data_IF_412936276558
#
_entry.id   IF_412936276558
#
_cell.length_a   1.000
_cell.length_b   1.000
_cell.length_c   1.000
_cell.angle_alpha   90.00
_cell.angle_beta   90.00
_cell.angle_gamma   90.00
#
_symmetry.space_group_name_H-M   'P 1'
#
loop_
_entity.id
_entity.type
_entity.pdbx_description
1 polymer ?
#
# COMPACT_ATOMS: atom_id res chain seq x y z
N UNK A 1 -50.41 0.51 -29.36
CA UNK A 1 -48.96 0.00 -30.31
C UNK A 1 -48.58 1.47 -30.51
N UNK A 2 -47.12 1.80 -30.29
CA UNK A 2 -45.78 1.26 -30.23
C UNK A 2 -45.31 1.36 -29.41
N UNK A 3 -44.17 0.16 -28.72
CA UNK A 3 -43.70 0.44 -28.15
C UNK A 3 -42.08 1.25 -28.27
N UNK A 4 -41.17 2.29 -27.79
CA UNK A 4 -40.30 2.87 -27.91
C UNK A 4 -39.08 2.09 -26.79
N UNK A 5 -38.43 1.00 -27.16
CA UNK A 5 -37.08 0.45 -26.72
C UNK A 5 -35.94 1.55 -27.24
N UNK A 6 -35.56 2.30 -26.01
CA UNK A 6 -34.26 2.75 -26.46
C UNK A 6 -33.26 1.81 -25.76
N UNK A 7 -32.42 1.69 -27.58
CA UNK A 7 -30.92 0.44 -27.09
C UNK A 7 -29.71 1.88 -26.15
N UNK A 8 -29.40 0.71 -25.17
CA UNK A 8 -28.66 1.15 -24.71
C UNK A 8 -26.97 0.50 -24.93
N UNK A 9 -26.75 1.35 -25.84
CA UNK A 9 -24.87 1.79 -26.83
C UNK A 9 -24.07 3.00 -26.35
N UNK A 10 -24.62 3.69 -25.73
CA UNK A 10 -24.03 5.32 -25.43
C UNK A 10 -23.73 5.57 -24.23
N UNK A 11 -24.03 4.90 -23.60
CA UNK A 11 -23.39 5.18 -21.98
C UNK A 11 -22.54 3.84 -21.47
N UNK A 12 -22.45 3.21 -22.05
CA UNK A 12 -21.56 1.94 -21.87
C UNK A 12 -19.86 2.35 -22.55
N UNK A 13 -20.47 2.88 -23.78
CA UNK A 13 -18.67 3.32 -24.76
C UNK A 13 -17.94 4.52 -23.65
N UNK A 14 -19.10 5.46 -23.88
CA UNK A 14 -18.02 6.71 -23.00
C UNK A 14 -18.03 6.43 -21.83
N UNK A 15 -18.91 5.77 -20.86
CA UNK A 15 -18.21 5.00 -19.69
C UNK A 15 -16.44 4.28 -19.90
N UNK A 16 -16.62 3.66 -20.50
CA UNK A 16 -15.45 2.72 -20.84
C UNK A 16 -14.16 3.07 -21.01
N UNK A 17 -14.56 4.30 -22.05
CA UNK A 17 -13.62 5.18 -22.49
C UNK A 17 -12.80 6.24 -21.19
N UNK A 18 -13.83 6.72 -20.15
CA UNK A 18 -13.14 7.54 -19.21
C UNK A 18 -12.40 6.84 -18.39
N UNK A 19 -12.40 5.31 -17.75
CA UNK A 19 -11.42 4.99 -16.82
C UNK A 19 -10.07 4.49 -17.52
N UNK A 20 -10.34 4.18 -19.10
CA UNK A 20 -8.95 3.98 -19.30
C UNK A 20 -8.02 5.55 -19.53
N UNK A 21 -8.72 6.34 -19.82
CA UNK A 21 -7.98 8.17 -19.81
C UNK A 21 -7.67 8.20 -18.17
N UNK A 22 -8.60 7.96 -17.30
CA UNK A 22 -8.57 8.55 -15.87
C UNK A 22 -6.99 7.50 -15.63
N UNK A 23 -6.47 5.85 -15.73
CA UNK A 23 -5.49 5.16 -15.51
C UNK A 23 -4.63 5.59 -15.95
N UNK A 24 -4.43 6.25 -17.65
CA UNK A 24 -3.61 6.55 -18.06
C UNK A 24 -2.86 7.91 -17.32
N UNK A 25 -3.84 8.47 -17.32
CA UNK A 25 -3.23 9.86 -16.14
C UNK A 25 -2.84 9.89 -15.27
N UNK A 26 -3.27 9.04 -14.89
CA UNK A 26 -2.86 8.48 -12.98
C UNK A 26 -1.27 7.55 -13.26
N UNK A 27 -1.27 7.15 -14.12
CA UNK A 27 -0.02 6.36 -14.21
C UNK A 27 1.17 6.99 -14.55
N UNK A 28 0.77 8.60 -15.95
CA UNK A 28 1.72 9.43 -15.83
C UNK A 28 1.52 10.47 -15.07
N UNK A 29 0.69 10.36 -14.13
CA UNK A 29 1.07 11.42 -12.72
C UNK A 29 2.04 10.73 -11.55
N UNK A 30 1.77 9.39 -11.59
CA UNK A 30 2.42 8.86 -10.41
C UNK A 30 3.82 8.55 -11.04
N UNK A 31 4.17 8.24 -12.72
CA UNK A 31 5.89 8.20 -13.48
C UNK A 31 6.22 9.48 -12.94
N UNK A 32 5.63 10.53 -13.29
CA UNK A 32 6.19 11.83 -12.60
C UNK A 32 6.49 12.08 -11.47
N UNK A 33 6.07 11.81 -10.40
CA UNK A 33 6.18 12.17 -8.54
C UNK A 33 7.90 11.20 -8.60
N UNK A 34 7.33 10.11 -9.34
CA UNK A 34 8.87 8.80 -9.14
C UNK A 34 10.05 9.64 -9.58
N UNK A 35 9.67 10.51 -11.27
CA UNK A 35 11.06 11.13 -11.84
C UNK A 35 11.46 12.43 -10.70
N UNK A 36 10.59 13.31 -10.24
CA UNK A 36 10.68 14.49 -9.46
C UNK A 36 11.38 14.09 -8.50
N UNK A 37 11.22 13.06 -7.69
CA UNK A 37 11.90 12.55 -6.50
C UNK A 37 13.43 12.48 -5.75
N UNK A 38 14.14 12.71 -7.52
CA UNK A 38 15.36 12.44 -7.59
C UNK A 38 16.55 10.95 -7.24
N UNK A 39 15.51 10.13 -6.96
CA UNK A 39 16.32 9.36 -6.59
C UNK A 39 16.23 7.57 -7.76
N UNK A 40 17.69 7.27 -7.73
CA UNK A 40 17.47 6.87 -8.71
C UNK A 40 16.69 5.55 -8.76
N UNK A 41 16.00 5.04 -9.93
CA UNK A 41 15.18 3.91 -9.85
C UNK A 41 15.57 2.99 -11.04
N UNK A 42 15.66 1.39 -11.37
CA UNK A 42 15.74 0.83 -12.41
C UNK A 42 14.69 0.44 -12.78
N UNK A 43 13.69 0.26 -12.43
CA UNK A 43 12.20 -0.38 -12.75
C UNK A 43 11.11 0.15 -12.20
N UNK A 44 10.01 0.87 -12.79
CA UNK A 44 8.77 1.17 -12.31
C UNK A 44 7.88 0.54 -13.00
N UNK A 45 6.83 -0.32 -11.92
CA UNK A 45 5.81 -0.76 -12.03
C UNK A 45 4.46 -0.37 -11.99
N UNK A 46 3.49 -0.66 -13.16
CA UNK A 46 2.47 0.40 -13.09
C UNK A 46 0.81 -1.03 -12.71
N UNK A 47 0.08 -0.84 -11.79
CA UNK A 47 -0.78 -1.61 -11.38
C UNK A 47 -2.38 -0.40 -11.50
N UNK A 48 -2.92 -1.31 -12.09
CA UNK A 48 -4.26 -0.51 -12.31
C UNK A 48 -5.18 -1.53 -11.64
N UNK A 49 -6.59 -1.07 -10.81
CA UNK A 49 -7.44 -1.84 -9.74
C UNK A 49 -8.93 -1.32 -9.83
N UNK A 50 -9.67 -1.57 -9.87
CA UNK A 50 -10.98 -1.69 -9.63
C UNK A 50 -11.43 -2.20 -8.65
N UNK A 51 -12.02 -1.18 -7.60
CA UNK A 51 -12.91 -1.28 -6.55
C UNK A 51 -14.42 -1.25 -6.82
N UNK A 52 -14.95 -2.69 -6.65
CA UNK A 52 -16.58 -2.78 -7.13
C UNK A 52 -17.17 -3.03 -5.71
N UNK A 53 -18.59 -3.25 -5.75
CA UNK A 53 -19.81 -3.68 -4.72
C UNK A 53 -20.57 -4.03 -6.17
N UNK A 54 -21.78 -4.97 -5.45
CA UNK A 54 -22.85 -5.00 -5.74
C UNK A 54 -24.04 -3.91 -4.98
N UNK A 55 -24.97 -3.56 -5.86
CA UNK A 55 -26.00 -2.04 -5.29
C UNK A 55 -26.18 -2.23 -4.18
N UNK A 56 -26.26 -1.19 -3.42
CA UNK A 56 -27.02 -1.81 -2.04
C UNK A 56 -26.15 -2.10 -1.09
N UNK A 57 -25.28 -2.56 -1.31
CA UNK A 57 -24.10 -3.43 -0.37
C UNK A 57 -23.07 -2.38 0.02
N UNK A 58 -22.64 -2.68 1.12
CA UNK A 58 -21.75 -2.39 1.58
C UNK A 58 -19.55 -2.42 1.30
N UNK A 59 -19.83 -3.90 1.00
CA UNK A 59 -18.65 -4.83 0.95
C UNK A 59 -18.23 -4.63 -0.54
N UNK A 60 -16.87 -4.12 -0.54
CA UNK A 60 -16.25 -3.61 -1.27
C UNK A 60 -15.33 -4.97 -1.50
N UNK A 61 -15.09 -5.12 -3.10
CA UNK A 61 -13.73 -6.33 -3.37
C UNK A 61 -12.96 -4.92 -4.43
N UNK A 62 -11.47 -6.00 -4.26
CA UNK A 62 -11.06 -5.15 -5.41
C UNK A 62 -10.39 -6.02 -6.28
N UNK A 63 -10.62 -6.10 -7.37
CA UNK A 63 -10.45 -6.62 -8.77
C UNK A 63 -8.78 -6.02 -9.42
N UNK A 64 -7.80 -6.45 -9.90
CA UNK A 64 -6.63 -5.94 -11.01
C UNK A 64 -7.77 -5.97 -12.10
N UNK A 65 -7.17 -4.39 -13.03
CA UNK A 65 -7.57 -4.42 -14.29
C UNK A 65 -6.12 -4.32 -15.44
N UNK A 66 -6.28 -5.79 -16.18
CA UNK A 66 -5.55 -5.73 -17.03
C UNK A 66 -5.29 -4.79 -18.11
N UNK A 67 -4.34 -4.39 -18.27
CA UNK A 67 -3.42 -3.27 -19.05
C UNK A 67 -3.56 -3.51 -20.29
N UNK A 68 -3.59 -2.94 -21.77
CA UNK A 68 -3.63 -1.30 -21.38
C UNK A 68 -4.76 -0.18 -21.27
N UNK A 69 -5.92 -1.64 -20.96
CA UNK A 69 -7.24 -0.39 -20.75
C UNK A 69 -8.29 -1.07 -19.74
N UNK A 70 -9.59 -0.63 -19.69
CA UNK A 70 -10.53 -0.98 -19.18
C UNK A 70 -11.86 -1.60 -19.74
N UNK A 71 -11.66 -2.89 -19.00
CA UNK A 71 -13.21 -3.52 -19.42
C UNK A 71 -14.52 -4.20 -18.14
N UNK A 72 -14.72 -3.51 -18.47
CA UNK A 72 -16.09 -3.77 -17.73
C UNK A 72 -16.52 -4.86 -17.09
N UNK A 73 -16.88 -5.63 -18.13
CA UNK A 73 -16.87 -7.33 -18.48
C UNK A 73 -16.05 -8.47 -17.41
N UNK A 74 -14.60 -7.96 -17.60
CA UNK A 74 -14.00 -8.31 -16.86
C UNK A 74 -13.90 -8.14 -15.58
N UNK A 75 -14.04 -6.87 -15.11
CA UNK A 75 -13.47 -6.42 -13.76
C UNK A 75 -15.18 -6.74 -13.43
N UNK A 76 -15.98 -7.06 -14.01
CA UNK A 76 -17.43 -7.85 -12.93
C UNK A 76 -17.41 -9.14 -12.71
N UNK A 77 -17.36 -10.02 -13.84
CA UNK A 77 -16.86 -11.28 -13.85
C UNK A 77 -15.32 -11.42 -12.27
N UNK A 78 -14.61 -10.86 -12.76
CA UNK A 78 -13.33 -11.27 -11.54
C UNK A 78 -13.89 -10.54 -10.17
N UNK A 79 -15.03 -9.69 -9.97
CA UNK A 79 -15.47 -9.27 -8.73
C UNK A 79 -16.87 -10.45 -8.74
N UNK A 80 -17.33 -10.85 -9.16
CA UNK A 80 -18.29 -11.87 -8.96
C UNK A 80 -17.63 -13.53 -8.39
N UNK A 81 -16.09 -13.49 -9.29
CA UNK A 81 -15.54 -14.64 -8.78
C UNK A 81 -14.93 -14.86 -7.26
N UNK A 82 -14.42 -13.62 -6.76
CA UNK A 82 -14.02 -12.80 -5.63
C UNK A 82 -15.15 -12.83 -4.72
N UNK A 83 -16.31 -12.80 -5.12
CA UNK A 83 -17.67 -12.61 -4.29
C UNK A 83 -17.96 -14.23 -4.17
N UNK A 84 -18.07 -15.17 -4.95
CA UNK A 84 -18.49 -16.24 -4.58
C UNK A 84 -17.34 -17.12 -4.12
N UNK A 85 -16.10 -17.14 -4.20
CA UNK A 85 -14.74 -17.52 -3.22
C UNK A 85 -14.83 -17.15 -1.60
N UNK A 86 -15.18 -15.82 -1.61
CA UNK A 86 -15.24 -15.08 -0.35
C UNK A 86 -16.55 -16.02 0.61
N UNK A 87 -17.78 -16.06 -0.40
CA UNK A 87 -19.17 -16.12 0.81
C UNK A 87 -19.77 -17.29 0.34
N UNK A 88 -19.65 -17.84 -0.70
CA UNK A 88 -19.78 -19.26 -1.18
C UNK A 88 -21.68 -19.13 -1.80
N UNK A 89 -22.03 -17.93 -2.18
CA UNK A 89 -22.77 -17.63 -2.69
C UNK A 89 -22.97 -17.22 -3.97
N UNK A 90 -23.80 -17.19 -4.68
CA UNK A 90 -23.72 -16.60 -6.33
C UNK A 90 -25.25 -15.55 -6.41
N UNK A 91 -25.09 -14.41 -6.69
CA UNK A 91 -26.06 -13.93 -6.49
C UNK A 91 -26.27 -12.96 -8.60
N UNK A 92 -26.94 -13.59 -9.22
CA UNK A 92 -27.36 -13.79 -10.35
C UNK A 92 -28.14 -12.54 -10.61
N UNK A 93 -29.06 -11.72 -10.12
CA UNK A 93 -29.60 -10.86 -10.15
C UNK A 93 -29.35 -9.35 -9.87
N UNK A 94 -28.07 -9.72 -9.36
CA UNK A 94 -27.48 -7.93 -8.88
C UNK A 94 -26.38 -7.49 -9.89
N UNK A 95 -26.42 -6.51 -9.53
CA UNK A 95 -25.73 -5.34 -10.48
C UNK A 95 -24.42 -5.17 -9.66
N UNK A 96 -23.18 -6.09 -9.89
CA UNK A 96 -22.14 -4.66 -9.59
C UNK A 96 -21.43 -3.66 -10.17
N UNK A 97 -21.31 -2.75 -8.84
CA UNK A 97 -21.30 -1.09 -9.51
C UNK A 97 -19.74 -0.88 -9.20
N UNK A 98 -19.02 0.27 -9.91
CA UNK A 98 -18.07 0.65 -9.48
C UNK A 98 -17.48 1.60 -8.82
N UNK A 99 -17.08 1.40 -7.74
CA UNK A 99 -17.03 2.17 -6.46
C UNK A 99 -15.71 3.34 -6.49
N UNK A 100 -15.13 2.53 -6.93
CA UNK A 100 -13.58 3.46 -7.48
C UNK A 100 -12.10 2.89 -8.37
N UNK A 101 -11.63 3.77 -8.60
CA UNK A 101 -9.81 3.68 -9.31
C UNK A 101 -9.08 4.03 -9.00
N UNK A 102 -8.08 2.88 -9.07
CA UNK A 102 -6.94 2.82 -8.19
C UNK A 102 -5.56 2.24 -9.06
N UNK A 103 -4.22 3.40 -9.72
CA UNK A 103 -3.35 2.99 -9.58
C UNK A 103 -2.22 3.63 -8.98
N UNK A 104 -1.47 2.64 -8.88
CA UNK A 104 -0.40 2.20 -7.99
C UNK A 104 1.09 2.23 -9.21
N UNK A 105 2.22 3.08 -8.60
CA UNK A 105 3.00 3.12 -9.44
C UNK A 105 4.28 3.01 -8.22
N UNK A 106 4.99 2.03 -8.89
CA UNK A 106 6.44 1.45 -7.86
C UNK A 106 7.40 2.01 -8.75
N UNK A 107 8.39 2.86 -8.04
CA UNK A 107 9.90 2.91 -8.44
C UNK A 107 10.54 1.46 -7.77
N UNK A 108 10.79 0.56 -8.28
CA UNK A 108 12.13 -0.30 -7.53
C UNK A 108 13.54 -0.02 -8.04
N UNK A 109 13.99 0.26 -6.64
CA UNK A 109 15.45 0.32 -6.88
C UNK A 109 16.32 -1.12 -6.36
N UNK A 110 17.62 -1.45 -6.53
CA UNK A 110 18.71 -2.07 -6.35
C UNK A 110 18.66 -2.20 -5.07
N UNK A 111 18.69 -3.35 -4.44
CA UNK A 111 18.21 -3.93 -3.67
C UNK A 111 19.94 -3.46 -2.28
N UNK A 112 19.62 -2.75 -1.43
CA UNK A 112 20.73 -2.43 -0.51
C UNK A 112 21.38 -3.61 0.32
N UNK A 113 22.46 -4.23 -0.21
CA UNK A 113 22.83 -5.41 0.49
C UNK A 113 23.04 -5.27 2.18
N UNK A 114 22.68 -6.13 2.91
CA UNK A 114 21.94 -5.69 4.74
C UNK A 114 23.27 -5.80 4.85
N UNK A 115 24.37 -6.63 4.13
CA UNK A 115 25.93 -6.53 4.40
C UNK A 115 26.77 -4.99 4.83
N UNK A 116 25.81 -4.00 4.71
CA UNK A 116 25.53 -2.34 4.81
C UNK A 116 26.02 -2.34 6.50
N UNK A 117 25.22 -3.19 6.62
CA UNK A 117 24.81 -2.52 8.44
C UNK A 117 25.58 -4.17 9.57
N UNK A 118 26.86 -4.70 8.86
CA UNK A 118 27.68 -5.56 9.43
C UNK A 118 28.26 -4.12 11.06
N UNK A 119 28.36 -4.14 11.66
CA UNK A 119 28.77 -4.02 12.90
C UNK A 119 30.36 -4.55 13.39
N UNK A 120 30.85 -3.99 12.30
CA UNK A 120 32.62 -4.11 12.76
C UNK A 120 32.83 -4.16 14.48
N UNK A 121 32.63 -4.88 15.32
CA UNK A 121 32.13 -4.79 16.71
C UNK A 121 34.09 -4.33 17.13
N UNK A 122 34.29 -3.20 17.86
CA UNK A 122 35.46 -2.92 18.24
C UNK A 122 35.54 -3.33 19.29
N UNK A 123 36.89 -4.26 19.29
CA UNK A 123 37.20 -4.88 20.39
C UNK A 123 37.70 -3.80 21.52
N UNK A 124 36.56 -3.35 22.38
CA UNK A 124 36.95 -2.79 23.83
C UNK A 124 37.51 -3.58 24.47
N UNK A 125 39.10 -3.47 24.02
CA UNK A 125 39.33 -4.46 25.42
C UNK A 125 39.07 -3.61 26.86
N UNK A 126 38.36 -3.15 27.41
CA UNK A 126 37.80 -3.14 28.67
C UNK A 126 38.12 -4.08 29.74
N UNK A 127 39.35 -3.72 31.00
CA UNK A 127 39.17 -4.50 32.22
C UNK A 127 37.90 -4.61 32.80
N UNK A 128 37.58 -5.88 33.48
CA UNK A 128 36.39 -5.62 34.48
C UNK A 128 36.45 -4.94 35.44
N UNK A 129 36.10 -3.38 35.34
CA UNK A 129 35.56 -3.01 36.31
C UNK A 129 34.43 -3.10 37.25
N UNK A 130 34.61 -4.00 38.64
CA UNK A 130 33.51 -5.06 39.10
C UNK A 130 32.49 -3.63 39.80
N UNK A 131 30.89 -3.29 39.11
CA UNK A 131 30.41 -2.91 39.97
C UNK A 131 30.08 -2.84 41.64
N UNK A 132 30.60 -2.36 42.69
CA UNK A 132 29.89 -2.82 43.86
C UNK A 132 28.54 -2.01 44.42
N UNK A 133 27.86 -2.95 44.37
CA UNK A 133 26.08 -2.41 44.68
C UNK A 133 25.80 -2.71 45.96
N UNK A 134 25.59 -0.96 46.83
CA UNK A 134 25.11 -1.27 47.74
C UNK A 134 23.27 -0.80 47.86
N UNK A 135 22.62 -1.11 48.35
CA UNK A 135 20.99 -1.54 48.63
C UNK A 135 20.93 -0.71 50.12
N UNK A 136 20.40 0.67 50.08
CA UNK A 136 20.25 1.25 51.00
C UNK A 136 18.41 1.18 50.99
N UNK A 137 17.47 1.22 51.42
CA UNK A 137 15.83 0.86 51.39
C UNK A 137 15.75 2.15 52.24
N UNK A 138 15.32 3.22 51.77
CA UNK A 138 14.37 4.35 52.39
C UNK A 138 13.16 3.90 51.37
N UNK A 139 12.01 3.44 52.72
CA UNK A 139 10.36 3.69 52.60
C UNK A 139 9.78 5.09 52.02
N UNK A 140 9.52 5.53 50.96
CA UNK A 140 9.16 6.26 50.78
C UNK A 140 8.45 6.92 49.08
N UNK A 141 7.16 6.61 48.93
CA UNK A 141 6.68 6.85 47.88
C UNK A 141 7.24 8.15 46.69
N UNK A 142 7.75 7.95 45.73
CA UNK A 142 7.97 8.45 44.49
C UNK A 142 9.00 7.78 42.88
N UNK A 143 8.01 7.19 42.05
CA UNK A 143 9.40 6.97 40.86
C UNK A 143 9.72 7.74 40.67
N UNK A 144 11.31 8.00 40.94
CA UNK A 144 12.60 8.91 40.01
C UNK A 144 13.16 8.04 38.80
N UNK A 145 12.61 8.01 37.87
CA UNK A 145 12.98 7.46 36.61
C UNK A 145 14.91 8.07 36.97
N UNK A 146 15.94 7.52 37.30
CA UNK A 146 16.87 7.46 36.73
C UNK A 146 18.16 8.02 35.39
N UNK A 147 17.96 9.05 34.61
CA UNK A 147 18.50 9.15 33.43
C UNK A 147 19.95 8.88 33.46
N UNK A 148 21.01 8.37 33.08
CA UNK A 148 22.07 7.92 33.39
C UNK A 148 23.21 8.80 32.18
N UNK A 149 23.30 10.29 32.29
CA UNK A 149 24.64 11.24 31.37
C UNK A 149 25.78 10.80 31.93
N UNK A 150 26.60 9.84 30.72
CA UNK A 150 28.00 9.91 30.70
C UNK A 150 28.54 10.64 30.24
N UNK A 151 29.22 11.94 30.93
CA UNK A 151 30.16 13.29 30.58
C UNK A 151 31.32 12.39 30.68
N UNK A 152 32.59 12.61 29.51
CA UNK A 152 33.58 11.92 29.54
C UNK A 152 34.46 12.94 29.49
N UNK A 153 35.23 13.89 30.67
CA UNK A 153 35.87 14.57 30.04
C UNK A 153 37.11 14.15 30.18
N UNK A 154 38.27 14.36 28.88
CA UNK A 154 39.44 14.03 29.02
C UNK A 154 40.74 15.02 29.03
N UNK A 155 41.41 14.94 29.77
CA UNK A 155 42.72 16.05 29.95
C UNK A 155 43.80 15.15 29.81
N UNK A 156 44.81 15.63 29.13
CA UNK A 156 46.28 15.02 28.78
C UNK A 156 46.67 14.16 29.12
#
# INVERSE_FOLDING_TARGET
>A
MTTLKHYGGHWQISIKTSQTKIFKHQGETGQRAIVDESVPVDEVEIFHEADLMYRGQSHVFRVAVQSPGFSSDAVAESFADRYRERFDIILEDMTPVLASLRTTVIGRRHDLTHSLFSTSNPTINAKPHRPEWSISTASGLHQLSTIVRGSAVARS
#
